data_IF_074429718450
#
_entry.id   IF_074429718450
#
_cell.length_a   1.000
_cell.length_b   1.000
_cell.length_c   1.000
_cell.angle_alpha   90.00
_cell.angle_beta   90.00
_cell.angle_gamma   90.00
#
_symmetry.space_group_name_H-M   'P 1'
#
loop_
_entity.id
_entity.type
_entity.pdbx_description
1 polymer ?
#
# COMPACT_ATOMS: atom_id res chain seq x y z
N UNK A 1 37.48 -2.31 -31.90
CA UNK A 1 37.84 -1.86 -30.56
C UNK A 1 36.53 -1.28 -29.72
N UNK A 2 35.68 -0.68 -30.69
CA UNK A 2 34.77 0.02 -30.58
C UNK A 2 33.15 -0.69 -30.42
N UNK A 3 33.32 -1.77 -30.53
CA UNK A 3 32.10 -2.50 -30.63
C UNK A 3 32.28 -3.20 -29.32
N UNK A 4 33.32 -3.97 -28.49
CA UNK A 4 32.93 -4.25 -27.49
C UNK A 4 32.84 -3.29 -26.17
N UNK A 5 33.60 -1.98 -26.13
CA UNK A 5 32.48 -0.84 -25.26
C UNK A 5 31.59 -0.75 -25.52
N UNK A 6 30.91 -0.54 -26.18
CA UNK A 6 29.30 -0.06 -26.65
C UNK A 6 28.38 -1.68 -25.87
N UNK A 7 28.81 -2.38 -25.71
CA UNK A 7 28.20 -3.60 -25.57
C UNK A 7 28.72 -3.76 -23.87
N UNK A 8 29.61 -3.49 -23.14
CA UNK A 8 29.60 -3.52 -22.02
C UNK A 8 29.04 -2.49 -21.52
N UNK A 9 29.05 -0.74 -21.75
CA UNK A 9 28.19 0.16 -21.43
C UNK A 9 26.99 -0.11 -21.28
N UNK A 10 26.21 -0.89 -22.24
CA UNK A 10 24.74 -1.31 -22.44
C UNK A 10 24.42 -2.32 -21.42
N UNK A 11 25.37 -3.42 -21.40
CA UNK A 11 25.04 -4.59 -20.20
C UNK A 11 25.54 -3.92 -18.77
N UNK A 12 26.00 -2.69 -18.45
CA UNK A 12 26.13 -2.15 -17.13
C UNK A 12 24.77 -1.23 -16.98
N UNK A 13 24.30 -0.33 -17.97
CA UNK A 13 23.25 0.42 -18.12
C UNK A 13 21.76 -0.81 -17.79
N UNK A 14 21.50 -1.93 -18.12
CA UNK A 14 20.74 -2.93 -18.16
C UNK A 14 20.89 -3.61 -16.97
N UNK A 15 22.18 -3.46 -15.75
CA UNK A 15 22.47 -3.84 -14.89
C UNK A 15 22.02 -3.33 -13.72
N UNK A 16 22.55 -2.02 -14.20
CA UNK A 16 21.92 -0.44 -13.27
C UNK A 16 20.57 -0.52 -13.04
N UNK A 17 20.01 -0.56 -14.15
CA UNK A 17 18.48 -0.58 -14.04
C UNK A 17 17.71 -1.57 -13.42
N UNK A 18 18.04 -2.84 -13.82
CA UNK A 18 17.94 -4.15 -12.83
C UNK A 18 17.81 -3.67 -11.67
N UNK A 19 18.68 -3.23 -11.11
CA UNK A 19 19.40 -2.75 -9.58
C UNK A 19 18.12 -2.04 -8.84
N UNK A 20 18.09 -0.93 -9.43
CA UNK A 20 17.57 0.00 -9.40
C UNK A 20 15.67 -0.08 -9.01
N UNK A 21 15.46 -0.92 -10.04
CA UNK A 21 13.84 -1.73 -10.01
C UNK A 21 13.78 -2.68 -8.90
N UNK A 22 15.15 -3.35 -8.91
CA UNK A 22 14.87 -4.49 -7.29
C UNK A 22 14.55 -3.75 -6.43
N UNK A 23 15.64 -2.63 -6.58
CA UNK A 23 15.23 -2.21 -5.02
C UNK A 23 14.17 -0.92 -4.95
N UNK A 24 13.68 -0.44 -5.94
CA UNK A 24 12.67 -0.17 -6.01
C UNK A 24 11.12 -0.56 -5.67
N UNK A 25 11.36 -2.05 -6.25
CA UNK A 25 10.30 -3.42 -5.68
C UNK A 25 10.11 -3.53 -4.60
N UNK A 26 11.46 -3.58 -4.05
CA UNK A 26 11.82 -4.22 -2.59
C UNK A 26 10.93 -3.10 -1.57
N UNK A 27 11.58 -2.18 -1.43
CA UNK A 27 11.25 -0.98 -0.92
C UNK A 27 9.37 -1.11 -0.73
N UNK A 28 8.76 -1.19 -1.62
CA UNK A 28 7.32 -0.72 -2.29
C UNK A 28 6.54 -1.86 -1.25
N UNK A 29 7.30 -3.23 -1.73
CA UNK A 29 6.77 -4.30 -1.36
C UNK A 29 7.31 -4.49 0.53
N UNK A 30 8.37 -3.78 1.08
CA UNK A 30 8.49 -3.70 2.42
C UNK A 30 7.10 -2.83 2.90
N UNK A 31 6.58 -1.57 2.30
CA UNK A 31 6.21 -0.82 3.25
C UNK A 31 4.36 -1.09 2.88
N UNK A 32 4.07 -2.08 1.79
CA UNK A 32 2.47 -2.67 1.49
C UNK A 32 2.47 -4.35 2.17
N UNK A 33 3.75 -4.99 3.15
CA UNK A 33 4.03 -5.85 3.90
C UNK A 33 3.92 -5.31 5.42
N UNK A 34 4.29 -3.97 5.62
CA UNK A 34 4.02 -3.50 6.70
C UNK A 34 2.87 -2.70 6.94
N UNK A 35 2.23 -1.87 6.31
CA UNK A 35 1.03 -1.67 5.97
C UNK A 35 -0.17 -2.69 6.23
N UNK A 36 0.13 -3.62 5.56
CA UNK A 36 -0.55 -5.15 5.76
C UNK A 36 -0.70 -5.37 7.53
N UNK A 37 0.39 -5.12 8.33
CA UNK A 37 0.35 -5.77 9.67
C UNK A 37 0.09 -4.73 10.86
N UNK A 38 0.72 -3.48 10.32
CA UNK A 38 0.40 -2.39 10.71
C UNK A 38 -1.15 -2.06 11.31
N UNK A 39 -1.96 -2.12 10.31
CA UNK A 39 -3.29 -1.75 10.37
C UNK A 39 -4.08 -2.33 10.67
N UNK A 40 -4.19 -4.10 10.54
CA UNK A 40 -5.02 -5.14 11.79
C UNK A 40 -4.32 -4.74 13.11
N UNK A 41 -3.23 -4.64 13.46
CA UNK A 41 -2.61 -4.69 14.62
C UNK A 41 -3.37 -3.21 15.26
N UNK A 42 -3.75 -2.11 14.71
CA UNK A 42 -4.29 -0.82 15.14
C UNK A 42 -5.66 -1.17 15.38
N UNK A 43 -6.61 -2.19 14.62
CA UNK A 43 -7.91 -2.31 14.68
C UNK A 43 -7.71 -3.46 16.32
N UNK A 44 -7.47 -4.33 16.27
CA UNK A 44 -6.93 -5.48 17.39
C UNK A 44 -6.42 -4.57 18.89
N UNK A 45 -5.84 -3.85 18.61
CA UNK A 45 -5.32 -3.08 20.23
C UNK A 45 -6.52 -1.86 20.20
N UNK A 46 -6.88 -1.37 19.37
CA UNK A 46 -8.56 -0.54 19.66
C UNK A 46 -9.64 -1.24 20.02
N UNK A 47 -9.97 -2.54 19.86
CA UNK A 47 -10.95 -3.66 20.26
C UNK A 47 -10.02 -3.70 22.13
N UNK A 48 -8.74 -4.17 22.31
CA UNK A 48 -8.60 -5.07 23.49
C UNK A 48 -7.85 -3.57 24.62
N UNK A 49 -8.00 -2.35 24.10
CA UNK A 49 -7.81 -1.37 25.60
C UNK A 49 -8.12 -0.83 25.92
N UNK A 50 -8.55 -0.73 27.50
CA UNK A 50 -9.34 -0.55 28.38
C UNK A 50 -9.59 0.94 27.55
N UNK A 51 -11.18 1.49 27.76
CA UNK A 51 -11.38 3.35 27.46
C UNK A 51 -11.14 3.69 28.40
N UNK A 52 -10.18 5.27 27.97
CA UNK A 52 -10.48 6.16 29.12
C UNK A 52 -8.61 6.84 28.05
N UNK A 53 -7.94 7.53 28.51
CA UNK A 53 -7.10 8.33 28.08
C UNK A 53 -5.82 7.89 27.52
N UNK A 54 -5.88 6.85 27.98
CA UNK A 54 -4.62 5.21 27.28
C UNK A 54 -5.10 5.06 25.93
N UNK A 55 -6.61 5.17 25.41
CA UNK A 55 -7.12 4.35 24.18
C UNK A 55 -6.90 5.60 23.40
N UNK A 56 -6.94 6.90 23.90
CA UNK A 56 -6.70 8.23 23.35
C UNK A 56 -5.08 8.63 22.68
N UNK A 57 -4.35 8.04 23.89
CA UNK A 57 -2.86 8.51 23.44
C UNK A 57 -2.44 7.45 22.34
N UNK A 58 -2.97 6.19 22.58
CA UNK A 58 -2.73 4.79 21.54
C UNK A 58 -3.19 5.41 20.48
N UNK A 59 -4.38 5.99 20.22
CA UNK A 59 -5.20 6.33 18.53
C UNK A 59 -3.75 7.78 18.34
N UNK A 60 -3.60 8.36 19.09
CA UNK A 60 -2.89 9.52 18.65
C UNK A 60 -1.65 9.21 18.31
N UNK A 61 -0.92 7.85 18.15
CA UNK A 61 0.16 7.18 18.36
C UNK A 61 0.16 6.60 16.74
N UNK A 62 -1.09 6.01 16.90
CA UNK A 62 -1.47 5.22 15.89
C UNK A 62 -1.76 6.37 14.29
N UNK A 63 -2.38 7.25 14.96
CA UNK A 63 -2.60 8.02 13.52
C UNK A 63 -1.55 8.81 13.02
N UNK A 64 0.26 9.62 13.72
CA UNK A 64 0.66 9.70 13.68
C UNK A 64 1.85 8.83 12.73
N UNK A 65 1.23 7.50 13.28
CA UNK A 65 2.17 6.69 12.33
C UNK A 65 1.42 6.48 11.47
N UNK A 66 0.57 6.66 10.85
CA UNK A 66 -0.57 6.65 9.54
C UNK A 66 -0.02 7.81 8.61
N UNK A 67 0.16 8.71 8.75
CA UNK A 67 0.37 10.27 8.18
C UNK A 67 1.83 10.16 7.78
N UNK A 68 2.48 9.73 9.37
CA UNK A 68 3.88 9.54 8.84
C UNK A 68 4.40 8.46 7.50
N UNK A 69 3.57 7.18 7.70
CA UNK A 69 3.33 6.34 6.26
C UNK A 69 3.31 6.94 5.04
N UNK A 70 2.03 7.99 5.30
CA UNK A 70 1.25 8.71 3.98
C UNK A 70 2.64 10.15 3.62
N UNK A 71 2.54 10.63 4.73
CA UNK A 71 3.67 11.47 4.30
C UNK A 71 5.44 10.69 3.12
N UNK A 72 5.59 9.98 4.04
CA UNK A 72 6.80 9.04 3.43
C UNK A 72 6.55 8.56 2.04
N UNK A 73 5.42 7.94 1.54
CA UNK A 73 4.94 7.65 0.35
C UNK A 73 5.07 8.76 -0.20
N UNK A 74 4.47 9.96 -0.07
CA UNK A 74 4.02 10.74 -0.67
C UNK A 74 5.25 11.37 -1.36
N UNK A 75 6.19 11.59 0.04
CA UNK A 75 7.13 12.26 -0.43
C UNK A 75 8.78 11.54 -1.36
N UNK A 76 8.15 10.40 -1.45
CA UNK A 76 8.77 9.35 -2.69
C UNK A 76 8.42 9.88 -4.19
N UNK A 77 7.41 10.17 -4.42
CA UNK A 77 6.34 10.74 -5.61
C UNK A 77 6.80 12.12 -5.89
N UNK A 78 8.28 12.81 -5.54
CA UNK A 78 8.46 13.68 -6.38
C UNK A 78 9.21 14.11 -7.77
N UNK A 79 9.18 12.63 -8.42
CA UNK A 79 9.18 12.62 -9.56
C UNK A 79 7.72 12.94 -9.95
N UNK A 80 7.24 13.35 -10.93
CA UNK A 80 5.66 13.96 -11.57
C UNK A 80 7.09 13.41 -13.10
N UNK A 81 6.57 12.74 -13.47
CA UNK A 81 6.40 13.00 -14.86
C UNK A 81 5.11 13.51 -15.32
N UNK A 82 5.54 14.97 -15.48
CA UNK A 82 4.15 15.70 -16.89
C UNK A 82 4.03 14.90 -17.79
N UNK A 83 4.13 13.84 -18.13
CA UNK A 83 3.34 13.07 -19.16
C UNK A 83 2.20 13.67 -18.77
N UNK A 84 1.06 14.42 -19.92
CA UNK A 84 0.23 15.00 -20.15
C UNK A 84 -0.89 13.77 -20.07
N UNK A 85 -1.21 13.93 -18.88
CA UNK A 85 -3.10 13.17 -18.77
C UNK A 85 -3.63 14.05 -19.31
N UNK A 86 -4.32 13.81 -20.36
CA UNK A 86 -5.42 14.12 -20.80
C UNK A 86 -6.38 13.63 -19.50
N UNK A 87 -7.14 15.13 -19.40
CA UNK A 87 -7.95 15.17 -18.11
C UNK A 87 -9.06 14.60 -18.43
N UNK A 88 -9.43 14.11 -20.03
CA UNK A 88 -10.61 13.22 -20.02
C UNK A 88 -10.59 11.91 -20.58
N UNK A 89 -8.82 11.23 -20.61
CA UNK A 89 -8.89 10.04 -20.51
C UNK A 89 -8.21 9.63 -19.28
N UNK A 90 -8.52 9.75 -18.12
CA UNK A 90 -8.59 9.17 -17.02
C UNK A 90 -9.00 7.47 -16.95
N UNK A 91 -8.44 6.57 -16.17
CA UNK A 91 -8.34 5.16 -16.58
C UNK A 91 -9.65 4.87 -15.79
N UNK A 92 -10.81 4.06 -16.45
CA UNK A 92 -12.03 3.84 -15.51
C UNK A 92 -11.24 2.73 -14.20
N UNK A 93 -12.46 3.12 -13.08
CA UNK A 93 -12.28 1.87 -11.95
C UNK A 93 -13.28 0.77 -12.42
N UNK A 94 -11.86 -0.24 -12.66
CA UNK A 94 -12.64 -1.31 -13.16
C UNK A 94 -13.17 -2.39 -11.81
N UNK A 95 -13.72 -3.33 -11.52
CA UNK A 95 -13.93 -4.47 -10.32
C UNK A 95 -12.89 -4.29 -9.53
N UNK A 96 -11.71 -4.84 -9.80
CA UNK A 96 -10.61 -5.20 -8.70
C UNK A 96 -10.48 -3.80 -8.31
N UNK A 97 -10.97 -2.65 -8.71
CA UNK A 97 -10.34 -1.10 -7.56
C UNK A 97 -11.54 -1.21 -6.95
N UNK A 98 -12.51 -1.37 -7.04
CA UNK A 98 -14.22 -1.62 -6.46
C UNK A 98 -13.41 -2.76 -4.95
N UNK A 99 -13.02 -3.87 -5.33
CA UNK A 99 -13.04 -5.08 -4.57
C UNK A 99 -11.81 -4.33 -3.34
N UNK A 100 -10.84 -4.02 -4.07
CA UNK A 100 -9.29 -3.50 -3.37
C UNK A 100 -10.13 -2.08 -2.54
N UNK A 101 -10.77 -1.06 -2.52
CA UNK A 101 -11.71 -0.18 -1.81
C UNK A 101 -12.61 -0.56 -0.80
N UNK A 102 -13.54 -1.62 -0.89
CA UNK A 102 -14.68 -2.55 -0.03
C UNK A 102 -13.06 -2.96 0.97
N UNK A 103 -12.36 -3.48 0.32
CA UNK A 103 -11.08 -3.94 1.34
C UNK A 103 -10.87 -3.27 2.40
N UNK A 104 -10.39 -1.70 2.46
CA UNK A 104 -9.67 -1.48 2.97
C UNK A 104 -11.28 -0.42 3.80
N UNK A 105 -12.41 -0.04 3.38
CA UNK A 105 -13.48 0.59 3.81
C UNK A 105 -13.63 -0.80 4.88
N UNK A 106 -13.63 -2.05 4.66
CA UNK A 106 -14.25 -3.12 5.47
C UNK A 106 -14.28 -3.12 6.82
N UNK A 107 -13.57 -2.47 7.74
CA UNK A 107 -13.20 -2.32 9.41
C UNK A 107 -14.23 -1.12 9.90
N UNK A 108 -14.79 -0.21 8.91
CA UNK A 108 -15.05 0.51 9.34
C UNK A 108 -17.06 -0.08 9.43
N UNK A 109 -17.56 -0.80 8.32
CA UNK A 109 -18.70 -0.91 8.70
C UNK A 109 -18.66 -2.92 9.76
N UNK A 110 -17.61 -3.27 10.04
CA UNK A 110 -17.55 -4.78 10.41
C UNK A 110 -17.10 -4.71 11.98
N UNK A 111 -16.43 -3.37 12.14
CA UNK A 111 -15.89 -3.11 13.58
C UNK A 111 -16.46 -3.17 14.89
N UNK A 112 -17.81 -2.48 14.53
CA UNK A 112 -18.73 -2.29 15.10
C UNK A 112 -19.20 -3.95 16.10
N UNK A 113 -19.53 -4.64 14.89
CA UNK A 113 -20.48 -5.63 15.50
C UNK A 113 -19.29 -7.01 16.03
N UNK A 114 -18.14 -6.73 15.63
CA UNK A 114 -16.89 -7.59 16.15
C UNK A 114 -16.96 -7.33 17.68
N UNK A 115 -16.93 -5.77 18.04
CA UNK A 115 -16.06 -5.63 19.36
C UNK A 115 -16.35 -5.83 20.32
N UNK A 116 -17.12 -6.97 20.92
CA UNK A 116 -17.72 -7.89 22.35
C UNK A 116 -16.68 -9.29 21.90
N UNK A 117 -16.77 -9.29 20.97
CA UNK A 117 -15.68 -10.90 20.33
C UNK A 117 -14.76 -10.32 20.51
N UNK A 118 -13.68 -11.01 21.30
CA UNK A 118 -12.02 -10.56 21.13
C UNK A 118 -11.44 -11.51 20.13
N UNK A 119 -12.01 -12.82 20.30
CA UNK A 119 -11.41 -13.85 19.08
C UNK A 119 -12.03 -13.52 17.71
N UNK A 120 -12.96 -13.32 17.45
CA UNK A 120 -13.84 -12.61 16.05
C UNK A 120 -12.76 -11.62 15.55
N UNK A 121 -12.69 -10.67 16.52
CA UNK A 121 -11.82 -9.38 16.04
C UNK A 121 -10.24 -9.68 15.76
N UNK A 122 -9.65 -10.76 16.31
CA UNK A 122 -8.60 -11.26 15.74
C UNK A 122 -8.63 -12.05 14.53
N UNK A 123 -9.31 -12.78 14.38
CA UNK A 123 -9.63 -13.89 13.12
C UNK A 123 -9.62 -12.61 12.11
N UNK A 124 -10.80 -11.85 12.04
CA UNK A 124 -10.95 -10.89 11.09
C UNK A 124 -10.07 -9.58 10.88
N UNK A 125 -8.98 -9.22 11.95
CA UNK A 125 -7.91 -8.50 11.58
C UNK A 125 -6.85 -9.75 10.86
N UNK A 126 -6.75 -10.70 10.82
CA UNK A 126 -5.29 -11.77 10.15
C UNK A 126 -6.00 -11.66 8.50
N UNK A 127 -7.69 -12.21 8.72
CA UNK A 127 -8.11 -12.17 7.33
C UNK A 127 -8.36 -10.90 6.24
N UNK A 128 -8.16 -10.07 7.53
CA UNK A 128 -8.37 -8.42 6.90
C UNK A 128 -7.12 -7.71 6.28
N UNK A 129 -5.67 -8.03 7.30
CA UNK A 129 -4.64 -7.88 6.75
C UNK A 129 -3.86 -8.70 5.39
N UNK A 130 -4.73 -10.46 5.55
CA UNK A 130 -4.51 -10.97 4.34
C UNK A 130 -4.61 -9.91 3.02
N UNK A 131 -6.14 -9.58 3.14
CA UNK A 131 -7.16 -8.39 1.81
C UNK A 131 -5.90 -7.61 1.60
N UNK A 132 -5.89 -6.48 2.66
CA UNK A 132 -4.89 -5.16 2.62
C UNK A 132 -3.56 -5.70 1.63
N UNK A 133 -2.68 -7.07 2.24
CA UNK A 133 -1.84 -7.42 1.31
C UNK A 133 -2.13 -7.59 -0.40
N UNK A 134 -2.53 -8.43 -0.33
CA UNK A 134 -3.47 -8.33 -1.41
C UNK A 134 -3.60 -7.17 -2.26
N UNK A 135 -4.36 -6.08 -1.78
CA UNK A 135 -5.06 -5.19 -2.44
C UNK A 135 -3.59 -4.27 -3.22
N UNK A 136 -2.83 -4.13 -2.07
CA UNK A 136 -1.40 -3.35 -2.05
C UNK A 136 -0.67 -3.71 -2.90
N UNK A 137 -0.54 -5.27 -3.10
CA UNK A 137 0.50 -6.43 -3.92
C UNK A 137 -0.06 -6.24 -5.53
N UNK A 138 -1.53 -6.50 -5.47
CA UNK A 138 -1.67 -6.61 -6.53
C UNK A 138 -2.17 -5.15 -7.48
N UNK A 139 -1.95 -4.63 -7.26
CA UNK A 139 -1.61 -3.08 -7.42
C UNK A 139 -3.41 -2.71 -7.61
N UNK A 140 -3.76 -3.43 -7.26
CA UNK A 140 -5.33 -3.37 -6.34
C UNK A 140 -6.09 -1.83 -6.61
N UNK A 141 -5.33 -0.73 -6.50
CA UNK A 141 -5.89 0.43 -6.22
C UNK A 141 -5.20 1.83 -6.86
N UNK A 142 -4.25 0.83 -7.79
CA UNK A 142 -3.29 1.98 -8.49
C UNK A 142 -4.28 1.93 -9.92
N UNK A 143 -4.73 2.93 -10.26
CA UNK A 143 -5.30 3.30 -11.50
C UNK A 143 -4.62 3.51 -12.62
N UNK A 144 -3.59 4.26 -12.77
CA UNK A 144 -2.61 4.37 -13.61
C UNK A 144 -1.69 3.41 -13.65
N UNK A 145 -1.04 2.57 -12.89
CA UNK A 145 -0.14 1.33 -13.51
C UNK A 145 -0.81 0.54 -14.18
N UNK A 146 -2.12 0.23 -13.95
CA UNK A 146 -2.84 -0.86 -15.02
C UNK A 146 -3.59 -0.48 -16.02
N UNK A 147 -3.68 1.00 -16.37
CA UNK A 147 -3.78 1.78 -17.74
C UNK A 147 -3.04 0.97 -18.46
N UNK A 148 -1.76 1.34 -18.29
CA UNK A 148 -0.59 0.95 -19.09
C UNK A 148 -0.39 -0.51 -19.56
N UNK A 149 -0.94 -1.19 -18.25
CA UNK A 149 -0.43 -2.48 -18.19
C UNK A 149 -1.72 -3.00 -19.53
N UNK A 150 -3.03 -2.59 -19.57
CA UNK A 150 -3.46 -3.09 -20.54
C UNK A 150 -3.79 -2.59 -21.98
N UNK A 151 -2.78 -1.66 -21.76
CA UNK A 151 -3.16 -1.06 -23.30
C UNK A 151 -1.91 -1.59 -24.27
#
# INVERSE_FOLDING_TARGET
MENKQNSDDVLEALNFETQVNKQANHKQTLLNTLSAIVLPCGIVGFSLFPRGIWAAVFFAVYLILVIAAVVIVQRGKKTRPALRQDPFSQPKADNRYWIGTCILLCPIIVHPFLRDNTVAVVVFAIVWGCGIFWALQSDALDLQKRAVGNA
#
